data_IF_831398204097
#
_entry.id   IF_831398204097
#
_cell.length_a   1.000
_cell.length_b   1.000
_cell.length_c   1.000
_cell.angle_alpha   90.00
_cell.angle_beta   90.00
_cell.angle_gamma   90.00
#
_symmetry.space_group_name_H-M   'P 1'
#
loop_
_entity.id
_entity.type
_entity.pdbx_description
1 polymer ?
#
# COMPACT_ATOMS: atom_id res chain seq x y z
N UNK A 1 -11.74 -2.00 -10.98
CA UNK A 1 -13.37 -1.07 -10.63
C UNK A 1 -14.55 -1.50 -11.48
N UNK A 2 -14.40 -1.93 -12.52
CA UNK A 2 -15.17 -2.86 -13.34
C UNK A 2 -15.99 -3.98 -12.95
N UNK A 3 -14.74 -4.75 -12.49
CA UNK A 3 -14.60 -6.50 -12.35
C UNK A 3 -15.91 -6.61 -10.34
N UNK A 4 -15.22 -5.10 -9.43
CA UNK A 4 -15.87 -5.00 -8.35
C UNK A 4 -16.73 -4.81 -8.54
N UNK A 5 -17.65 -4.68 -9.30
CA UNK A 5 -19.02 -3.50 -9.73
C UNK A 5 -20.30 -5.09 -10.47
N UNK A 6 -19.12 -5.56 -11.26
CA UNK A 6 -19.70 -7.03 -11.48
C UNK A 6 -19.69 -8.10 -10.15
N UNK A 7 -19.02 -8.28 -10.09
CA UNK A 7 -19.31 -8.60 -8.56
C UNK A 7 -20.45 -8.78 -7.27
N UNK A 8 -20.69 -7.34 -7.89
CA UNK A 8 -21.98 -6.95 -6.73
C UNK A 8 -23.40 -6.76 -7.72
N UNK A 9 -23.36 -8.10 -8.77
CA UNK A 9 -24.39 -7.89 -9.76
C UNK A 9 -25.79 -7.93 -9.34
N UNK A 10 -26.11 -8.68 -8.04
CA UNK A 10 -27.21 -8.19 -7.22
C UNK A 10 -28.07 -7.18 -6.83
N UNK A 11 -26.96 -6.06 -7.19
CA UNK A 11 -27.01 -4.72 -6.23
C UNK A 11 -26.68 -3.82 -7.52
N UNK A 12 -25.91 -4.19 -8.59
CA UNK A 12 -25.11 -2.71 -9.43
C UNK A 12 -25.42 -3.96 -10.75
N UNK A 13 -26.71 -3.42 -11.27
CA UNK A 13 -26.75 -3.47 -12.74
C UNK A 13 -26.20 -2.88 -14.21
N UNK A 14 -25.58 -1.64 -13.66
CA UNK A 14 -25.03 -1.08 -15.05
C UNK A 14 -23.79 -0.35 -14.45
N UNK A 15 -23.04 -0.48 -15.27
CA UNK A 15 -21.77 0.99 -15.13
C UNK A 15 -21.68 1.37 -16.62
N UNK A 16 -20.75 2.21 -16.40
CA UNK A 16 -20.43 3.50 -17.54
C UNK A 16 -19.60 3.95 -17.68
N UNK A 17 -18.37 3.75 -18.47
CA UNK A 17 -17.46 4.81 -18.59
C UNK A 17 -17.43 6.07 -18.56
N UNK A 18 -17.07 6.67 -18.11
CA UNK A 18 -16.62 8.40 -17.98
C UNK A 18 -15.54 8.96 -19.32
N UNK A 19 -15.69 9.08 -20.37
CA UNK A 19 -14.84 10.00 -21.58
C UNK A 19 -14.38 8.50 -21.98
N UNK A 20 -14.01 7.65 -23.18
CA UNK A 20 -13.92 7.07 -24.17
C UNK A 20 -12.38 7.73 -24.72
N UNK A 21 -12.76 8.75 -24.97
CA UNK A 21 -11.77 9.48 -25.88
C UNK A 21 -11.43 10.66 -25.85
N UNK A 22 -10.51 11.10 -25.62
CA UNK A 22 -9.19 12.52 -25.36
C UNK A 22 -10.01 13.09 -26.65
N UNK A 23 -10.84 14.47 -26.28
CA UNK A 23 -11.01 15.46 -27.32
C UNK A 23 -10.24 16.12 -28.22
N UNK A 24 -8.77 16.37 -27.91
CA UNK A 24 -7.09 16.76 -28.44
C UNK A 24 -6.27 16.12 -27.72
N UNK A 25 -4.69 16.39 -28.18
CA UNK A 25 -3.69 16.15 -27.52
C UNK A 25 -4.24 16.81 -26.35
N UNK A 26 -4.07 15.84 -25.17
CA UNK A 26 -3.97 16.20 -23.78
C UNK A 26 -3.76 15.08 -22.67
N UNK A 27 -2.69 14.85 -21.90
CA UNK A 27 -2.94 14.00 -21.28
C UNK A 27 -4.07 13.47 -19.89
N UNK A 28 -5.10 13.68 -20.46
CA UNK A 28 -5.96 13.67 -19.54
C UNK A 28 -6.63 11.85 -20.14
N UNK A 29 -6.26 11.67 -18.20
CA UNK A 29 -6.19 10.80 -17.20
C UNK A 29 -7.57 10.15 -17.26
N UNK A 30 -8.53 10.05 -17.90
CA UNK A 30 -9.67 9.47 -17.91
C UNK A 30 -10.03 8.51 -18.70
N UNK A 31 -10.01 8.88 -19.62
CA UNK A 31 -9.42 8.24 -21.00
C UNK A 31 -9.33 7.17 -21.65
N UNK A 32 -10.10 6.21 -22.44
CA UNK A 32 -9.74 4.77 -22.68
C UNK A 32 -8.63 4.98 -23.87
N UNK A 33 -8.35 6.09 -24.70
CA UNK A 33 -8.03 6.26 -25.95
C UNK A 33 -7.71 7.79 -25.94
N UNK A 34 -6.51 8.01 -26.27
CA UNK A 34 -5.94 9.41 -27.27
C UNK A 34 -6.88 10.01 -28.14
N UNK A 35 -6.61 10.93 -28.60
CA UNK A 35 -7.49 11.85 -29.67
C UNK A 35 -7.07 11.07 -31.16
N UNK A 36 -5.89 10.53 -30.94
CA UNK A 36 -5.93 9.16 -32.48
C UNK A 36 -6.52 7.99 -32.48
N UNK A 37 -7.28 7.78 -31.17
CA UNK A 37 -7.90 6.49 -31.14
C UNK A 37 -6.56 5.51 -30.98
N UNK A 38 -5.41 6.04 -30.24
CA UNK A 38 -4.60 5.03 -29.86
C UNK A 38 -4.89 5.04 -28.14
N UNK A 39 -5.09 2.89 -28.34
CA UNK A 39 -5.50 2.36 -27.12
C UNK A 39 -4.30 2.93 -26.16
N UNK A 40 -5.00 3.34 -24.65
CA UNK A 40 -4.24 3.31 -23.25
C UNK A 40 -4.56 2.20 -22.47
N UNK A 41 -3.31 1.64 -21.46
CA UNK A 41 -3.46 0.57 -21.00
C UNK A 41 -4.79 0.52 -20.25
N UNK A 42 -5.48 0.98 -20.05
CA UNK A 42 -7.04 1.08 -19.02
C UNK A 42 -8.22 1.08 -20.09
N UNK A 43 -7.77 0.70 -21.87
CA UNK A 43 -8.72 0.40 -22.78
C UNK A 43 -8.55 -0.80 -22.43
N UNK A 44 -7.08 -2.15 -22.70
CA UNK A 44 -6.88 -3.44 -22.34
C UNK A 44 -7.79 -3.92 -21.62
N UNK A 45 -7.25 -2.92 -19.82
CA UNK A 45 -8.12 -3.61 -18.73
C UNK A 45 -9.63 -3.33 -18.93
N UNK A 46 -10.09 -2.94 -19.27
CA UNK A 46 -11.47 -2.58 -19.57
C UNK A 46 -12.06 -3.51 -20.83
N UNK A 47 -11.38 -3.78 -21.53
CA UNK A 47 -11.93 -4.78 -22.50
C UNK A 47 -11.73 -5.97 -21.78
N UNK A 48 -10.92 -6.30 -21.43
CA UNK A 48 -10.79 -7.78 -20.03
C UNK A 48 -11.68 -7.84 -18.93
N UNK A 49 -12.16 -7.46 -18.57
CA UNK A 49 -13.65 -6.62 -17.31
C UNK A 49 -14.48 -6.89 -18.21
N UNK A 50 -14.67 -6.61 -19.30
CA UNK A 50 -16.25 -6.76 -20.03
C UNK A 50 -16.59 -8.39 -20.63
N UNK A 51 -15.55 -9.24 -20.42
CA UNK A 51 -15.66 -11.06 -21.40
C UNK A 51 -16.84 -11.30 -20.32
N UNK A 52 -17.70 -11.64 -21.08
CA UNK A 52 -19.38 -12.10 -20.56
C UNK A 52 -19.21 -12.76 -19.51
N UNK A 53 -17.98 -14.29 -19.75
CA UNK A 53 -18.37 -15.50 -18.87
C UNK A 53 -17.27 -15.45 -18.79
N UNK A 54 -16.26 -15.00 -17.39
CA UNK A 54 -15.03 -14.96 -16.85
C UNK A 54 -14.51 -15.17 -15.35
N UNK A 55 -13.53 -15.89 -14.97
CA UNK A 55 -12.69 -15.85 -13.55
C UNK A 55 -12.57 -14.62 -12.83
N UNK A 56 -13.05 -14.35 -12.06
CA UNK A 56 -11.99 -12.66 -11.57
C UNK A 56 -11.58 -13.21 -10.13
N UNK A 57 -9.85 -12.68 -9.86
CA UNK A 57 -9.54 -13.58 -8.59
C UNK A 57 -9.51 -11.37 -7.73
N UNK A 58 -9.84 -11.83 -6.61
CA UNK A 58 -9.85 -10.60 -5.61
C UNK A 58 -9.59 -11.01 -4.58
N UNK A 59 -8.41 -10.27 -4.38
CA UNK A 59 -7.99 -10.52 -2.78
C UNK A 59 -7.73 -8.43 -2.06
N UNK A 60 -8.08 -8.23 -1.27
CA UNK A 60 -7.35 -6.98 -0.13
C UNK A 60 -5.51 -6.51 -0.26
N UNK A 61 -5.12 -7.82 -0.82
CA UNK A 61 -3.49 -7.96 -0.30
C UNK A 61 -3.02 -8.06 -1.69
N UNK A 62 -1.86 -7.36 -1.80
CA UNK A 62 -0.66 -7.30 -2.53
C UNK A 62 0.57 -7.66 -2.32
N UNK A 63 0.95 -7.88 -0.95
CA UNK A 63 1.67 -7.84 0.18
C UNK A 63 1.52 -8.72 1.43
N UNK A 64 2.58 -9.93 1.61
CA UNK A 64 2.12 -10.26 2.60
C UNK A 64 3.59 -10.96 3.33
N UNK A 65 3.89 -11.31 4.44
CA UNK A 65 5.03 -11.87 5.50
C UNK A 65 4.67 -13.60 4.91
N UNK A 66 5.42 -14.00 4.61
CA UNK A 66 5.75 -15.48 5.10
C UNK A 66 5.21 -16.77 5.63
N UNK A 67 5.23 -15.52 6.56
CA UNK A 67 4.34 -16.12 7.84
C UNK A 67 2.92 -15.75 8.18
N UNK A 68 2.31 -15.41 6.47
CA UNK A 68 0.81 -14.97 6.97
C UNK A 68 0.04 -16.47 5.87
N UNK A 69 -0.92 -15.88 6.24
CA UNK A 69 -2.04 -17.25 4.69
C UNK A 69 -2.74 -15.79 3.76
N UNK A 70 -2.60 -15.77 3.04
CA UNK A 70 -3.49 -14.70 2.10
C UNK A 70 -5.20 -15.36 1.39
N UNK A 71 -5.74 -14.74 1.89
CA UNK A 71 -7.20 -15.12 1.20
C UNK A 71 -7.28 -14.66 -0.38
N UNK A 72 -7.63 -15.48 -0.94
CA UNK A 72 -8.05 -15.32 -2.47
C UNK A 72 -8.88 -15.58 -3.35
N UNK A 73 -10.06 -14.95 -3.23
CA UNK A 73 -11.29 -14.87 -3.70
C UNK A 73 -11.42 -15.22 -4.84
N UNK A 74 -12.03 -16.37 -5.75
CA UNK A 74 -12.41 -17.13 -6.48
C UNK A 74 -13.69 -16.53 -7.37
N UNK A 75 -13.66 -15.53 -8.03
CA UNK A 75 -15.33 -15.40 -8.30
C UNK A 75 -15.72 -16.08 -10.14
N UNK A 76 -16.97 -16.34 -10.33
CA UNK A 76 -17.12 -16.30 -11.10
C UNK A 76 -18.35 -15.22 -11.88
N UNK A 77 -17.79 -14.87 -12.78
CA UNK A 77 -18.60 -13.55 -13.29
C UNK A 77 -19.66 -13.88 -14.70
N UNK A 78 -20.80 -14.14 -14.93
CA UNK A 78 -21.50 -14.80 -15.87
C UNK A 78 -22.84 -13.97 -16.58
N UNK A 79 -22.68 -12.55 -17.22
CA UNK A 79 -23.31 -11.93 -18.06
C UNK A 79 -23.86 -12.38 -19.34
N UNK A 80 -24.08 -13.88 -19.28
CA UNK A 80 -24.51 -14.61 -20.57
C UNK A 80 -25.99 -15.25 -20.26
N UNK A 81 -26.87 -14.89 -21.28
CA UNK A 81 -28.18 -15.35 -21.15
C UNK A 81 -28.70 -16.98 -20.58
N UNK A 82 -27.42 -17.65 -20.34
CA UNK A 82 -27.73 -19.02 -20.33
C UNK A 82 -26.61 -19.36 -18.82
N UNK A 83 -27.19 -20.47 -18.13
CA UNK A 83 -26.52 -21.36 -17.31
C UNK A 83 -25.35 -22.07 -17.71
N UNK A 84 -23.91 -21.71 -17.08
CA UNK A 84 -22.60 -22.09 -17.41
C UNK A 84 -22.23 -23.29 -16.30
N UNK A 85 -21.43 -24.64 -16.61
CA UNK A 85 -20.76 -25.79 -15.85
C UNK A 85 -19.30 -24.90 -16.73
N UNK A 86 -18.86 -24.41 -15.96
CA UNK A 86 -17.00 -24.40 -15.97
C UNK A 86 -16.04 -25.29 -15.11
N UNK A 87 -15.40 -25.58 -15.64
CA UNK A 87 -14.03 -26.58 -14.59
C UNK A 87 -13.07 -25.49 -14.32
N UNK A 88 -13.11 -25.40 -12.64
CA UNK A 88 -12.01 -23.99 -12.28
C UNK A 88 -10.45 -24.55 -12.02
N UNK A 89 -9.42 -24.20 -12.66
CA UNK A 89 -7.54 -24.99 -12.04
C UNK A 89 -7.25 -23.44 -11.32
N UNK A 90 -7.00 -23.48 -10.17
CA UNK A 90 -6.09 -22.92 -9.62
C UNK A 90 -4.93 -23.29 -9.35
N UNK A 91 -3.66 -22.73 -9.84
CA UNK A 91 -2.63 -22.52 -9.54
C UNK A 91 -1.58 -21.84 -9.23
N UNK A 92 -0.54 -22.17 -7.88
CA UNK A 92 -0.11 -21.05 -7.27
C UNK A 92 1.81 -21.30 -7.96
N UNK A 93 2.44 -20.45 -8.15
CA UNK A 93 3.70 -20.18 -8.12
C UNK A 93 4.53 -19.33 -7.64
N UNK A 94 5.60 -19.98 -7.53
CA UNK A 94 6.78 -19.14 -7.11
C UNK A 94 7.49 -18.43 -8.30
N UNK A 95 8.36 -17.37 -7.61
CA UNK A 95 8.82 -16.72 -8.73
C UNK A 95 9.54 -17.20 -9.33
N UNK A 96 9.80 -17.27 -10.71
CA UNK A 96 10.40 -17.81 -11.87
C UNK A 96 10.42 -19.34 -12.08
N UNK A 97 9.34 -19.95 -11.00
CA UNK A 97 8.84 -21.59 -11.45
C UNK A 97 7.75 -21.15 -12.48
N UNK A 98 7.81 -22.80 -13.48
CA UNK A 98 7.11 -23.07 -13.92
C UNK A 98 6.83 -24.27 -13.30
N UNK A 99 6.45 -24.71 -12.51
CA UNK A 99 6.01 -25.77 -11.93
C UNK A 99 5.07 -25.10 -10.62
N UNK A 100 3.78 -25.86 -10.54
CA UNK A 100 2.79 -24.74 -9.24
C UNK A 100 3.64 -25.68 -8.38
N UNK A 101 3.63 -24.82 -6.81
CA UNK A 101 3.53 -25.62 -5.73
C UNK A 101 2.42 -25.73 -5.22
N UNK A 102 1.42 -25.44 -5.86
CA UNK A 102 -0.01 -25.92 -5.01
C UNK A 102 -0.88 -25.79 -6.28
N UNK A 103 -2.08 -26.90 -6.10
CA UNK A 103 -2.61 -26.65 -7.01
C UNK A 103 -4.59 -27.18 -6.64
N UNK A 104 -5.36 -26.17 -6.88
CA UNK A 104 -6.75 -26.54 -6.79
C UNK A 104 -7.78 -26.53 -7.77
N UNK A 105 -8.99 -28.15 -8.10
CA UNK A 105 -9.72 -27.94 -9.49
C UNK A 105 -10.94 -27.95 -8.38
N UNK A 106 -11.88 -27.63 -9.40
CA UNK A 106 -13.01 -27.55 -9.10
C UNK A 106 -14.50 -27.23 -9.82
N UNK A 107 -15.16 -28.30 -9.92
CA UNK A 107 -16.58 -27.92 -11.09
C UNK A 107 -17.31 -26.93 -10.13
N UNK A 108 -18.06 -26.38 -11.06
CA UNK A 108 -18.85 -24.80 -10.62
C UNK A 108 -19.44 -24.76 -11.96
N UNK A 109 -21.22 -24.54 -11.34
CA UNK A 109 -22.51 -24.15 -11.91
C UNK A 109 -22.67 -22.59 -11.81
N UNK A 110 -23.09 -21.70 -12.70
CA UNK A 110 -23.09 -20.31 -12.32
C UNK A 110 -24.39 -20.11 -13.41
N UNK A 111 -25.76 -19.37 -12.42
CA UNK A 111 -26.95 -19.28 -13.27
C UNK A 111 -26.41 -18.19 -14.49
N UNK A 112 -27.38 -17.71 -15.12
CA UNK A 112 -27.41 -17.19 -16.12
C UNK A 112 -27.36 -15.33 -15.55
N UNK A 113 -27.11 -14.12 -15.61
CA UNK A 113 -26.45 -13.08 -15.62
C UNK A 113 -26.27 -12.80 -14.02
N UNK A 114 -25.65 -13.81 -13.64
CA UNK A 114 -25.26 -13.84 -12.03
C UNK A 114 -23.04 -13.73 -11.89
N UNK A 115 -23.16 -13.65 -10.82
CA UNK A 115 -22.09 -13.18 -10.02
C UNK A 115 -21.83 -13.96 -8.24
N UNK A 116 -21.09 -15.06 -8.40
CA UNK A 116 -20.76 -16.20 -7.45
C UNK A 116 -19.57 -16.54 -7.35
N UNK A 117 -18.94 -15.88 -5.98
CA UNK A 117 -18.13 -16.48 -5.37
C UNK A 117 -17.73 -18.09 -5.50
N UNK A 118 -16.77 -18.25 -6.08
CA UNK A 118 -16.85 -20.24 -6.32
C UNK A 118 -16.14 -20.71 -5.02
N UNK A 119 -15.22 -19.93 -4.60
CA UNK A 119 -14.30 -20.10 -3.53
C UNK A 119 -13.22 -19.13 -2.82
N UNK A 120 -12.76 -19.22 -1.49
CA UNK A 120 -11.58 -18.84 -1.09
C UNK A 120 -10.22 -19.40 -0.83
N UNK A 121 -9.41 -18.86 -2.32
CA UNK A 121 -8.16 -20.08 -1.77
C UNK A 121 -7.40 -19.13 -0.81
N UNK A 122 -6.87 -20.39 0.12
CA UNK A 122 -5.77 -19.85 1.31
C UNK A 122 -4.13 -19.71 0.74
N UNK A 123 -3.36 -18.78 0.21
CA UNK A 123 -2.62 -18.45 -0.32
C UNK A 123 -1.53 -18.55 0.94
N UNK A 124 -0.85 -19.76 1.22
CA UNK A 124 0.52 -19.87 2.51
C UNK A 124 2.14 -19.60 1.57
N UNK A 125 3.34 -19.13 2.09
CA UNK A 125 4.39 -18.87 1.09
C UNK A 125 5.60 -20.30 2.07
N UNK A 126 6.43 -20.47 1.11
CA UNK A 126 7.24 -20.97 1.71
C UNK A 126 8.41 -19.91 2.41
N UNK A 127 9.05 -20.58 3.67
CA UNK A 127 9.55 -19.69 4.10
C UNK A 127 11.38 -19.36 3.82
N UNK A 128 11.62 -18.37 2.62
CA UNK A 128 12.86 -18.76 1.67
C UNK A 128 13.63 -17.21 1.94
N UNK A 129 13.14 -16.62 3.13
CA UNK A 129 14.07 -15.25 3.74
C UNK A 129 14.32 -14.29 2.77
N UNK A 130 13.78 -14.59 1.12
CA UNK A 130 14.21 -13.40 0.26
C UNK A 130 12.37 -13.22 -0.18
N UNK A 131 12.77 -11.64 -0.69
CA UNK A 131 11.47 -10.82 -1.69
C UNK A 131 11.55 -11.29 -2.67
N UNK A 132 10.32 -11.65 -2.91
CA UNK A 132 10.10 -12.47 -4.21
C UNK A 132 8.15 -12.23 -4.37
N UNK A 133 8.05 -12.62 -5.20
CA UNK A 133 6.64 -12.57 -6.18
C UNK A 133 6.41 -14.17 -6.16
N UNK A 134 4.98 -13.75 -5.60
CA UNK A 134 3.76 -15.36 -5.60
C UNK A 134 2.70 -15.17 -6.31
N UNK A 135 2.86 -15.83 -7.56
CA UNK A 135 1.79 -15.85 -9.01
C UNK A 135 0.72 -16.85 -8.22
N UNK A 136 -0.50 -16.20 -8.56
CA UNK A 136 -1.91 -17.01 -8.61
C UNK A 136 -2.42 -16.97 -9.36
N UNK A 137 -2.67 -17.99 -10.11
CA UNK A 137 -3.24 -18.25 -11.84
C UNK A 137 -4.75 -19.06 -11.57
N UNK A 138 -5.50 -18.71 -11.90
CA UNK A 138 -6.44 -19.55 -12.12
C UNK A 138 -7.40 -19.54 -13.61
N UNK A 139 -7.54 -20.61 -14.20
CA UNK A 139 -8.58 -21.19 -15.41
C UNK A 139 -9.78 -21.16 -15.55
N UNK A 140 -10.24 -21.13 -15.83
CA UNK A 140 -11.90 -21.75 -16.18
C UNK A 140 -11.93 -22.48 -17.70
N UNK A 141 -12.59 -24.05 -17.69
CA UNK A 141 -12.63 -24.53 -18.87
C UNK A 141 -13.77 -24.80 -19.11
N UNK A 142 -14.47 -25.00 -20.26
CA UNK A 142 -15.23 -26.31 -20.36
C UNK A 142 -15.16 -27.62 -19.62
N UNK A 143 -16.77 -28.43 -19.89
CA UNK A 143 -16.12 -29.59 -19.53
C UNK A 143 -15.47 -30.95 -20.07
N UNK A 144 -15.66 -30.36 -21.91
CA UNK A 144 -14.39 -31.06 -22.90
C UNK A 144 -13.12 -30.51 -22.73
N UNK A 145 -13.00 -29.04 -21.84
CA UNK A 145 -11.50 -29.04 -21.16
C UNK A 145 -10.84 -27.79 -22.38
N UNK A 146 -12.00 -27.10 -23.16
CA UNK A 146 -12.00 -25.84 -23.97
C UNK A 146 -11.44 -24.78 -23.33
N UNK A 147 -10.67 -23.82 -23.00
CA UNK A 147 -10.34 -22.54 -22.29
C UNK A 147 -11.18 -21.70 -22.61
N UNK A 148 -11.51 -21.60 -21.78
CA UNK A 148 -13.21 -20.18 -21.55
C UNK A 148 -11.54 -18.82 -21.16
N UNK A 149 -11.95 -18.24 -19.97
CA UNK A 149 -10.61 -17.41 -19.66
C UNK A 149 -9.73 -18.42 -18.37
N UNK A 150 -9.23 -16.86 -18.37
CA UNK A 150 -7.29 -16.90 -17.27
C UNK A 150 -7.41 -15.75 -16.59
N UNK A 151 -7.07 -15.64 -15.31
CA UNK A 151 -6.36 -14.41 -14.92
C UNK A 151 -5.55 -14.87 -13.62
N UNK A 152 -4.85 -13.62 -13.73
CA UNK A 152 -3.72 -13.73 -12.62
C UNK A 152 -3.57 -12.40 -11.65
N UNK A 153 -3.48 -13.03 -10.50
CA UNK A 153 -2.70 -12.00 -9.74
C UNK A 153 -1.32 -12.14 -9.10
N UNK A 154 -0.63 -11.24 -8.43
CA UNK A 154 0.49 -11.30 -7.92
C UNK A 154 0.73 -10.66 -6.63
N UNK A 155 1.32 -11.46 -5.65
CA UNK A 155 1.05 -11.05 -3.72
C UNK A 155 2.95 -11.07 -4.43
N UNK A 156 3.05 -9.88 -3.05
CA UNK A 156 4.83 -9.46 -3.08
C UNK A 156 4.85 -10.04 -1.56
N UNK A 157 6.02 -11.43 -1.58
CA UNK A 157 6.33 -11.63 -0.60
C UNK A 157 7.46 -11.46 0.65
N UNK A 158 7.78 -11.28 1.44
CA UNK A 158 9.07 -11.21 2.27
C UNK A 158 9.17 -11.75 3.55
N UNK A 159 9.86 -12.01 4.02
CA UNK A 159 10.60 -12.49 5.38
C UNK A 159 10.37 -11.51 6.43
N UNK A 160 9.30 -11.37 7.79
CA UNK A 160 9.29 -10.28 9.01
C UNK A 160 10.98 -9.60 8.72
N UNK A 161 11.15 -8.55 9.22
CA UNK A 161 12.59 -8.19 9.54
C UNK A 161 12.23 -7.64 10.96
N UNK A 162 13.17 -7.70 12.00
CA UNK A 162 12.84 -7.19 13.19
C UNK A 162 14.32 -6.00 13.50
N UNK A 163 14.03 -5.39 14.18
CA UNK A 163 14.71 -4.51 15.09
C UNK A 163 16.18 -4.73 15.14
N UNK A 164 16.85 -4.20 14.97
CA UNK A 164 18.54 -4.83 14.85
C UNK A 164 19.04 -4.22 16.48
N UNK A 165 18.54 -2.44 16.69
CA UNK A 165 19.21 -1.79 17.43
C UNK A 165 18.30 -1.88 18.70
N UNK A 166 18.67 -1.16 19.69
CA UNK A 166 17.91 -0.61 21.18
C UNK A 166 17.22 0.53 20.98
N UNK A 167 15.96 0.20 20.63
CA UNK A 167 15.60 1.76 20.88
C UNK A 167 14.79 2.07 22.36
N UNK A 168 14.60 3.55 23.01
CA UNK A 168 13.51 3.56 23.68
C UNK A 168 12.61 4.29 23.09
N UNK A 169 11.26 3.69 23.88
CA UNK A 169 9.92 4.36 23.76
C UNK A 169 9.59 5.60 24.05
N UNK A 170 8.75 6.74 24.08
CA UNK A 170 8.00 7.03 24.43
C UNK A 170 6.57 7.62 23.46
N UNK A 171 6.02 7.32 24.89
CA UNK A 171 4.46 7.13 24.17
C UNK A 171 3.90 5.77 23.76
N UNK A 172 2.55 5.15 24.27
CA UNK A 172 2.22 3.89 23.87
C UNK A 172 2.21 3.39 22.57
N UNK A 173 1.54 4.24 21.68
CA UNK A 173 2.13 3.69 19.95
C UNK A 173 3.36 3.23 19.90
N UNK A 174 4.44 4.14 20.59
CA UNK A 174 6.11 3.73 20.28
C UNK A 174 6.09 2.42 21.06
N UNK A 175 5.57 2.49 21.80
CA UNK A 175 5.83 0.80 22.48
C UNK A 175 5.16 -0.86 21.75
N UNK A 176 4.10 -0.21 21.47
CA UNK A 176 3.28 -1.42 20.30
C UNK A 176 4.03 -1.29 19.35
N UNK A 177 4.52 -0.32 18.59
CA UNK A 177 5.47 -0.81 17.31
C UNK A 177 7.13 -1.71 17.83
N UNK A 178 7.30 -1.03 18.56
CA UNK A 178 8.57 -1.94 18.82
C UNK A 178 8.46 -3.08 19.49
N UNK A 179 7.32 -3.83 20.08
CA UNK A 179 6.75 -5.15 20.10
C UNK A 179 6.63 -5.72 18.72
N UNK A 180 5.90 -5.26 17.99
CA UNK A 180 5.74 -5.52 16.46
C UNK A 180 6.91 -6.00 15.53
N UNK A 181 7.96 -5.11 15.90
CA UNK A 181 9.55 -5.21 15.44
C UNK A 181 10.18 -6.04 16.05
N UNK A 182 9.49 -6.93 17.14
CA UNK A 182 10.38 -7.42 18.03
C UNK A 182 11.96 -6.76 18.39
N UNK A 183 11.72 -5.71 18.35
CA UNK A 183 12.64 -4.80 18.93
C UNK A 183 12.77 -4.69 20.34
N UNK A 184 14.97 -4.46 20.45
CA UNK A 184 14.72 -4.17 22.09
C UNK A 184 14.67 -3.13 22.44
N UNK A 185 13.89 -2.69 23.73
CA UNK A 185 13.41 -1.84 24.74
C UNK A 185 14.71 -1.12 25.29
N UNK A 186 15.13 -0.33 24.98
CA UNK A 186 16.80 0.46 25.57
C UNK A 186 15.85 1.47 26.74
N UNK A 187 16.88 2.20 27.93
CA UNK A 187 16.80 3.05 28.86
C UNK A 187 16.72 4.27 27.89
N UNK A 188 16.36 5.69 28.64
CA UNK A 188 16.73 6.81 28.08
C UNK A 188 17.81 7.07 28.03
N UNK A 189 18.55 6.29 28.01
CA UNK A 189 20.32 7.09 27.64
C UNK A 189 20.80 6.16 26.41
N UNK A 190 19.61 5.58 25.27
CA UNK A 190 19.60 5.10 24.20
C UNK A 190 19.91 6.51 23.65
N UNK A 191 20.94 5.99 22.45
CA UNK A 191 20.95 7.00 21.45
C UNK A 191 19.75 7.10 19.88
N UNK A 192 18.98 6.42 20.11
CA UNK A 192 17.50 6.30 19.42
C UNK A 192 16.16 6.66 20.09
N UNK A 193 15.76 7.14 19.92
CA UNK A 193 14.17 7.75 20.61
C UNK A 193 12.73 6.84 19.64
N UNK A 194 12.36 6.06 19.59
CA UNK A 194 10.92 5.87 19.02
C UNK A 194 9.44 6.84 19.56
N UNK A 195 9.18 8.12 19.55
CA UNK A 195 8.10 9.20 19.77
C UNK A 195 6.96 8.94 19.16
N UNK A 196 5.89 8.62 20.32
CA UNK A 196 4.31 8.89 19.30
C UNK A 196 3.65 9.93 20.37
N UNK A 197 4.44 10.09 22.02
CA UNK A 197 3.81 11.18 22.80
C UNK A 197 3.84 12.59 22.33
N UNK A 198 2.98 13.47 22.40
CA UNK A 198 2.59 14.93 22.36
C UNK A 198 2.65 15.61 23.62
N UNK A 199 2.09 15.13 24.45
CA UNK A 199 2.16 16.29 25.58
C UNK A 199 3.20 16.84 26.00
N UNK A 200 2.81 17.79 26.72
CA UNK A 200 4.24 18.74 27.64
C UNK A 200 5.37 18.18 28.05
N UNK A 201 4.91 16.88 28.59
CA UNK A 201 5.98 16.11 29.24
C UNK A 201 7.11 15.46 28.32
N UNK A 202 5.96 15.11 27.32
CA UNK A 202 6.68 13.86 26.37
C UNK A 202 7.72 14.79 25.45
N UNK A 203 7.36 15.90 25.51
CA UNK A 203 7.86 16.89 24.44
C UNK A 203 9.01 17.77 25.18
N UNK A 204 8.80 17.61 25.96
CA UNK A 204 10.37 18.26 27.44
C UNK A 204 11.51 17.39 27.19
N UNK A 205 10.91 15.83 27.11
CA UNK A 205 11.85 14.99 27.47
C UNK A 205 12.39 14.56 25.98
N UNK A 206 11.82 14.90 24.77
CA UNK A 206 12.49 15.07 23.87
C UNK A 206 13.10 16.02 23.02
N UNK A 207 12.56 17.11 24.03
CA UNK A 207 13.94 18.04 23.77
C UNK A 207 15.14 17.90 24.54
N UNK A 208 15.34 17.66 25.91
CA UNK A 208 16.18 17.11 26.71
C UNK A 208 17.27 16.17 25.56
N UNK A 209 16.89 15.35 25.13
CA UNK A 209 17.92 13.82 24.03
C UNK A 209 17.88 14.34 22.81
N UNK A 210 17.18 15.78 22.65
CA UNK A 210 17.74 16.21 20.96
C UNK A 210 19.09 17.38 21.41
N UNK A 211 18.67 17.68 22.85
CA UNK A 211 20.08 18.37 23.56
C UNK A 211 21.10 17.89 23.60
N UNK A 212 20.91 16.43 23.57
CA UNK A 212 22.71 15.84 24.14
C UNK A 212 22.96 14.98 22.28
N UNK A 213 22.88 15.39 21.38
CA UNK A 213 23.04 15.33 20.29
C UNK A 213 22.35 13.95 19.98
N UNK A 214 21.66 13.68 20.36
CA UNK A 214 20.88 11.92 19.68
C UNK A 214 19.85 11.71 18.92
N UNK A 215 19.33 11.04 18.36
CA UNK A 215 18.07 11.07 17.59
C UNK A 215 17.08 10.40 17.72
N UNK A 216 15.84 11.28 17.18
CA UNK A 216 14.44 10.54 17.41
C UNK A 216 13.64 10.31 15.97
N UNK A 217 12.72 9.26 16.18
CA UNK A 217 12.08 9.32 15.17
C UNK A 217 10.65 9.50 15.96
N UNK A 218 9.74 11.19 15.31
CA UNK A 218 8.48 10.89 15.78
C UNK A 218 7.37 10.55 15.16
N UNK A 219 6.77 9.76 15.19
CA UNK A 219 5.44 9.58 15.24
C UNK A 219 4.49 10.60 15.45
N UNK A 220 4.26 11.46 14.51
CA UNK A 220 3.40 12.44 14.33
C UNK A 220 2.09 12.50 14.60
N UNK A 221 1.23 12.55 15.51
CA UNK A 221 -0.39 12.36 15.64
C UNK A 221 -1.13 13.05 14.82
N UNK A 222 -2.56 12.45 14.50
CA UNK A 222 -3.19 13.26 13.41
C UNK A 222 -4.14 14.27 14.25
N UNK A 223 -3.83 15.82 14.54
CA UNK A 223 -4.31 16.63 15.28
C UNK A 223 -4.24 17.77 14.27
N UNK A 224 -5.00 19.07 14.08
CA UNK A 224 -5.24 19.96 13.78
C UNK A 224 -4.22 21.27 14.42
N UNK A 225 -4.00 20.82 15.43
CA UNK A 225 -3.06 21.86 16.14
C UNK A 225 -1.86 21.86 16.16
N UNK A 226 -0.84 22.78 15.99
CA UNK A 226 0.45 23.04 15.92
C UNK A 226 1.04 22.66 16.97
N UNK A 227 1.94 21.51 16.76
CA UNK A 227 2.91 21.52 18.37
C UNK A 227 4.01 22.37 17.88
N UNK A 228 4.89 22.44 19.16
CA UNK A 228 5.88 23.10 19.00
C UNK A 228 6.90 22.59 19.61
N UNK A 229 8.19 22.36 19.33
CA UNK A 229 9.56 21.52 19.87
C UNK A 229 10.41 22.59 19.65
N UNK A 230 11.35 22.38 20.23
CA UNK A 230 12.87 23.29 20.60
C UNK A 230 12.30 24.83 19.85
N UNK A 231 11.40 25.39 19.99
CA UNK A 231 10.96 26.75 19.56
C UNK A 231 10.31 26.88 18.04
N UNK A 232 10.59 25.86 17.33
CA UNK A 232 9.94 25.31 16.27
C UNK A 232 8.74 25.13 15.81
N UNK A 233 7.86 25.62 15.16
CA UNK A 233 6.54 24.98 15.05
C UNK A 233 6.44 23.54 13.67
N UNK A 234 5.82 23.00 14.04
CA UNK A 234 4.89 21.50 13.46
C UNK A 234 3.79 21.11 13.54
N UNK A 235 3.25 21.59 12.19
CA UNK A 235 1.82 21.44 11.86
C UNK A 235 1.80 20.17 11.22
N UNK A 236 0.24 19.88 11.41
CA UNK A 236 0.55 18.39 10.44
C UNK A 236 -0.86 19.06 9.45
N UNK A 237 -1.42 18.78 8.23
CA UNK A 237 -2.60 18.84 7.26
C UNK A 237 -2.79 18.28 6.68
N UNK A 238 -4.31 17.58 6.24
CA UNK A 238 -4.84 17.10 5.40
C UNK A 238 -4.19 17.23 4.07
N UNK A 239 -4.32 16.07 2.89
CA UNK A 239 -3.98 16.35 1.70
C UNK A 239 -4.36 16.06 0.96
N UNK A 240 -6.13 15.98 1.39
CA UNK A 240 -7.21 15.79 0.55
C UNK A 240 -6.96 13.95 0.04
N UNK A 241 -7.92 14.06 -0.85
CA UNK A 241 -8.71 12.78 -1.18
C UNK A 241 -7.30 12.00 -2.62
N UNK A 242 -6.61 12.62 -2.91
CA UNK A 242 -5.49 12.89 -4.37
C UNK A 242 -4.12 13.03 -3.63
N UNK A 243 -3.52 11.95 -3.71
CA UNK A 243 -2.29 12.40 -3.75
C UNK A 243 -1.12 11.29 -3.87
N UNK A 244 0.12 11.39 -4.36
CA UNK A 244 0.84 10.36 -4.89
C UNK A 244 1.97 10.80 -3.84
N UNK A 245 2.83 9.79 -3.35
CA UNK A 245 3.89 9.98 -2.56
C UNK A 245 5.56 9.87 -3.29
N UNK A 246 6.18 10.47 -3.09
CA UNK A 246 7.76 10.20 -4.29
C UNK A 246 8.27 10.43 -3.37
N UNK A 247 10.07 9.90 -3.33
CA UNK A 247 10.85 9.60 -2.72
C UNK A 247 12.32 10.08 -3.43
N UNK A 248 13.15 10.99 -2.87
CA UNK A 248 14.74 11.12 -3.61
C UNK A 248 15.58 10.73 -3.23
N UNK A 249 17.20 10.85 -3.55
CA UNK A 249 18.09 10.00 -2.65
C UNK A 249 18.13 8.92 -2.28
N UNK A 250 18.52 8.29 -1.04
CA UNK A 250 18.36 7.19 -0.65
C UNK A 250 17.01 6.39 -0.57
N UNK A 251 16.24 7.08 -1.07
CA UNK A 251 14.57 6.48 -0.53
C UNK A 251 13.93 6.48 -2.19
N UNK A 252 14.77 6.98 -3.41
CA UNK A 252 14.48 7.27 -4.78
C UNK A 252 13.88 5.95 -5.31
N UNK A 253 14.25 4.32 -5.21
CA UNK A 253 14.41 3.15 -5.22
C UNK A 253 13.17 2.95 -4.57
N UNK A 254 12.65 3.17 -3.56
CA UNK A 254 11.84 2.78 -2.61
C UNK A 254 10.29 2.71 -3.05
N UNK A 255 10.09 0.85 -2.64
CA UNK A 255 8.77 0.50 -2.96
C UNK A 255 7.59 1.20 -2.80
N UNK A 256 7.38 2.71 -3.34
CA UNK A 256 6.11 3.50 -2.60
C UNK A 256 4.98 3.17 -2.72
N UNK A 257 4.67 2.04 -4.02
CA UNK A 257 3.70 1.96 -4.24
C UNK A 257 3.01 0.49 -3.30
N UNK A 258 3.74 0.08 -2.24
CA UNK A 258 3.64 -0.46 -1.20
C UNK A 258 3.08 0.40 -0.13
N UNK A 259 3.42 1.51 0.31
CA UNK A 259 2.87 2.53 1.22
C UNK A 259 1.03 2.66 0.73
N UNK A 260 0.90 2.13 -0.11
CA UNK A 260 -1.16 1.93 -0.39
C UNK A 260 -2.16 0.61 -0.38
N UNK A 261 -0.90 -0.10 0.17
CA UNK A 261 -1.35 -1.41 0.65
C UNK A 261 -2.54 -1.38 1.82
N UNK A 262 -2.54 -2.53 1.73
CA UNK A 262 -3.80 -3.04 2.54
C UNK A 262 -3.67 -2.50 4.12
N UNK A 263 -4.70 -1.85 4.36
CA UNK A 263 -5.15 -2.08 5.82
C UNK A 263 -5.80 -3.70 6.12
N UNK A 264 -5.62 -3.92 6.95
CA UNK A 264 -6.01 -5.36 7.59
C UNK A 264 -7.67 -5.68 7.05
N UNK A 265 -8.59 -5.07 6.53
CA UNK A 265 -9.89 -5.44 5.73
C UNK A 265 -10.44 -4.46 4.90
N UNK A 266 -9.23 -3.76 4.54
CA UNK A 266 -9.72 -3.25 3.60
C UNK A 266 -8.43 -2.29 2.18
N UNK A 267 -8.76 -1.81 1.45
CA UNK A 267 -7.32 -0.73 0.74
C UNK A 267 -7.61 0.56 1.19
N UNK A 268 -6.15 1.03 1.67
CA UNK A 268 -6.13 2.81 1.95
C UNK A 268 -4.99 3.19 2.08
N UNK A 269 -4.65 4.55 1.99
CA UNK A 269 -3.86 4.92 1.65
C UNK A 269 -3.25 5.42 3.16
N UNK A 270 -1.66 4.80 2.83
CA UNK A 270 -0.68 5.41 4.41
C UNK A 270 -0.36 6.90 4.82
N UNK A 271 -0.47 7.40 3.78
CA UNK A 271 -0.11 8.30 3.38
C UNK A 271 -1.07 9.76 3.16
N UNK A 272 -1.91 10.22 4.01
CA UNK A 272 -3.30 11.33 4.40
C UNK A 272 -2.54 12.76 4.95
N UNK A 273 -2.07 12.61 5.55
CA UNK A 273 -1.13 13.75 6.40
C UNK A 273 0.21 14.00 6.37
N UNK A 274 0.20 15.23 5.99
CA UNK A 274 1.73 16.35 5.05
C UNK A 274 1.85 17.32 6.70
N UNK A 275 3.76 17.07 6.80
CA UNK A 275 3.90 17.85 7.29
C UNK A 275 4.13 19.28 7.10
N UNK A 276 4.52 20.35 7.65
CA UNK A 276 4.41 21.69 7.43
C UNK A 276 5.50 21.91 8.88
N UNK A 277 6.92 22.53 8.79
CA UNK A 277 7.29 22.69 9.75
C UNK A 277 8.92 23.79 9.19
N UNK A 278 9.14 24.39 10.66
CA UNK A 278 10.42 25.39 10.45
C UNK A 278 11.80 24.79 10.22
N UNK A 279 11.70 23.58 11.02
CA UNK A 279 12.92 23.12 10.65
C UNK A 279 13.69 22.78 9.10
N UNK A 280 14.83 22.75 9.71
CA UNK A 280 15.77 22.98 8.55
C UNK A 280 15.65 21.30 8.65
N UNK A 281 16.28 20.62 7.18
CA UNK A 281 16.34 19.32 6.41
C UNK A 281 16.18 18.60 5.40
N UNK A 282 16.12 17.37 5.01
CA UNK A 282 15.53 16.53 4.05
C UNK A 282 14.24 16.31 3.74
N UNK A 283 14.06 16.60 2.84
CA UNK A 283 12.47 15.86 3.03
C UNK A 283 12.31 14.38 2.13
N UNK A 284 12.32 13.55 2.69
CA UNK A 284 12.64 11.83 2.41
C UNK A 284 11.30 11.50 1.84
N UNK A 285 10.21 11.89 1.94
CA UNK A 285 8.85 10.98 1.52
C UNK A 285 8.05 12.07 1.10
N UNK A 286 7.75 12.77 0.03
CA UNK A 286 6.61 13.69 0.17
C UNK A 286 5.76 13.49 -1.07
N UNK A 287 4.67 14.52 -0.94
CA UNK A 287 3.83 14.80 -2.13
C UNK A 287 3.79 16.27 -2.60
N UNK A 288 3.20 16.00 -4.21
CA UNK A 288 3.28 17.44 -5.17
C UNK A 288 1.88 18.35 -4.71
N UNK A 289 1.87 19.40 -5.14
CA UNK A 289 1.07 20.34 -4.60
C UNK A 289 -0.35 20.46 -5.86
N UNK A 290 -1.10 20.23 -5.34
CA UNK A 290 -2.19 19.87 -6.76
C UNK A 290 -2.63 21.46 -7.67
N UNK A 291 -1.71 22.61 -6.80
CA UNK A 291 -1.68 23.82 -7.66
C UNK A 291 -0.41 23.86 -8.63
N UNK A 292 0.35 22.71 -8.68
CA UNK A 292 1.18 22.26 -10.06
C UNK A 292 0.87 21.72 -10.64
N UNK A 293 -0.47 20.87 -11.29
CA UNK A 293 -1.19 20.85 -12.00
C UNK A 293 -2.39 21.46 -12.51
N UNK A 294 -2.07 23.26 -12.44
CA UNK A 294 -2.87 23.92 -13.28
C UNK A 294 -2.34 25.21 -13.24
N UNK A 295 -1.03 24.97 -13.22
CA UNK A 295 0.11 25.98 -13.88
C UNK A 295 1.66 25.84 -14.14
N UNK A 296 1.63 26.66 -15.80
CA UNK A 296 2.58 26.29 -16.56
C UNK A 296 3.97 26.36 -15.78
N UNK A 297 4.10 25.98 -14.14
CA UNK A 297 6.09 26.57 -13.62
C UNK A 297 5.86 25.12 -12.36
N UNK A 298 6.13 23.88 -12.97
CA UNK A 298 6.36 22.73 -12.82
C UNK A 298 5.85 22.19 -11.33
N UNK A 299 5.85 21.17 -11.22
CA UNK A 299 5.39 20.76 -9.98
C UNK A 299 6.55 20.92 -8.92
N UNK A 300 6.29 21.80 -8.02
CA UNK A 300 7.10 21.89 -6.89
C UNK A 300 7.00 20.81 -5.39
N UNK A 301 7.73 20.02 -5.26
CA UNK A 301 7.98 18.59 -3.90
C UNK A 301 7.01 19.84 -2.84
N UNK A 302 6.02 19.94 -2.04
CA UNK A 302 5.80 20.66 -1.29
C UNK A 302 5.42 20.51 0.36
N UNK A 303 5.23 18.55 -0.03
CA UNK A 303 4.57 18.61 1.73
C UNK A 303 5.25 17.11 2.11
N UNK A 304 6.13 17.34 2.90
CA UNK A 304 6.17 16.15 3.62
C UNK A 304 5.24 15.29 4.22
N UNK A 305 5.70 14.19 3.90
CA UNK A 305 5.48 12.82 5.01
C UNK A 305 6.68 12.29 6.12
N UNK A 306 7.15 12.44 5.27
CA UNK A 306 8.71 11.87 6.15
C UNK A 306 9.78 13.25 6.03
N UNK A 307 10.23 13.24 7.45
CA UNK A 307 10.83 14.69 6.60
C UNK A 307 12.15 14.45 8.58
N UNK A 308 13.30 14.05 7.42
CA UNK A 308 14.31 13.61 8.50
C UNK A 308 15.26 15.85 8.76
N UNK A 309 15.05 16.29 10.10
CA UNK A 309 16.06 17.27 10.29
C UNK A 309 16.95 17.72 11.15
N UNK A 310 17.30 18.46 11.38
CA UNK A 310 19.16 18.77 12.38
C UNK A 310 17.86 19.71 13.83
N UNK A 311 18.44 19.25 14.45
CA UNK A 311 17.96 19.26 15.61
C UNK A 311 19.18 19.47 16.44
N UNK A 312 19.32 20.84 17.36
CA UNK A 312 20.06 20.83 18.21
C UNK A 312 21.74 19.73 18.43
N UNK A 313 21.82 19.72 17.23
CA UNK A 313 23.36 18.36 16.64
C UNK A 313 22.48 16.81 17.06
N UNK A 314 21.58 16.70 17.23
CA UNK A 314 21.03 15.36 16.46
C UNK A 314 20.13 15.10 15.50
N UNK A 315 19.46 14.14 15.43
CA UNK A 315 18.68 14.23 14.27
C UNK A 315 16.89 14.04 14.78
N UNK A 316 16.36 15.03 14.14
CA UNK A 316 14.66 14.36 14.74
C UNK A 316 14.17 14.01 12.99
N UNK A 317 13.71 12.82 12.89
CA UNK A 317 12.74 12.36 11.84
C UNK A 317 11.24 12.69 12.03
N UNK A 318 10.56 13.13 11.55
CA UNK A 318 9.20 13.43 11.06
C UNK A 318 8.24 12.67 10.87
N UNK A 319 7.41 11.98 10.59
CA UNK A 319 6.48 10.64 10.50
C UNK A 319 5.36 11.00 10.39
N UNK A 320 4.28 11.45 9.61
CA UNK A 320 3.29 11.32 9.23
C UNK A 320 2.44 10.55 8.76
N UNK A 321 3.16 9.66 8.22
CA UNK A 321 1.88 8.51 7.57
C UNK A 321 0.93 7.59 8.60
N UNK A 322 0.04 7.30 8.08
CA UNK A 322 -0.82 6.46 9.01
C UNK A 322 -0.72 5.24 9.36
N UNK A 323 -0.25 4.71 10.40
CA UNK A 323 -0.05 3.55 11.13
C UNK A 323 -0.95 2.30 11.72
N UNK A 324 -1.77 3.36 12.18
CA UNK A 324 -3.50 2.52 12.51
C UNK A 324 -4.02 1.03 12.11
N UNK A 325 -3.51 -0.42 12.36
CA UNK A 325 -4.04 -1.31 11.87
C UNK A 325 -3.19 -1.76 10.28
N UNK A 326 -1.78 -0.79 10.45
CA UNK A 326 -0.78 -1.19 8.88
C UNK A 326 0.89 -2.11 10.02
N UNK A 327 0.78 -1.79 11.12
CA UNK A 327 2.49 -1.92 11.47
C UNK A 327 2.01 -3.31 11.66
N UNK A 328 3.07 -3.70 10.94
CA UNK A 328 3.08 -5.34 11.40
C UNK A 328 2.42 -6.18 9.96
N UNK A 329 1.78 -5.38 9.13
CA UNK A 329 0.83 -5.54 8.18
C UNK A 329 1.38 -5.17 6.81
N UNK A 330 1.75 -4.17 7.04
CA UNK A 330 1.89 -3.27 5.94
C UNK A 330 3.28 -3.38 5.39
N UNK A 331 3.72 -3.81 4.47
CA UNK A 331 5.39 -4.18 4.48
C UNK A 331 6.01 -2.99 3.84
N UNK A 332 5.62 -2.66 3.52
CA UNK A 332 5.80 -0.69 3.00
C UNK A 332 6.24 -0.03 3.84
N UNK A 333 5.52 0.06 4.82
CA UNK A 333 5.20 1.27 6.34
C UNK A 333 6.78 0.26 6.97
N UNK A 334 6.73 -0.91 7.33
CA UNK A 334 7.45 -1.59 8.08
C UNK A 334 8.56 -1.54 7.80
N UNK A 335 9.19 -1.77 6.45
CA UNK A 335 10.61 -1.73 5.94
C UNK A 335 11.28 0.01 6.28
N UNK A 336 10.36 1.25 5.54
CA UNK A 336 10.52 2.20 5.88
C UNK A 336 10.79 2.58 7.68
N UNK A 337 9.92 2.11 8.27
CA UNK A 337 9.97 2.84 9.85
C UNK A 337 11.53 1.59 10.24
N UNK A 338 11.38 0.98 10.41
CA UNK A 338 12.97 -0.48 10.21
C UNK A 338 14.44 0.83 9.64
N UNK A 339 13.81 0.79 8.43
CA UNK A 339 15.28 1.52 7.89
C UNK A 339 15.80 2.95 8.36
N UNK A 340 14.33 3.82 8.60
CA UNK A 340 14.44 5.20 9.70
C UNK A 340 14.67 5.08 10.93
N UNK A 341 14.64 3.83 11.42
CA UNK A 341 15.04 3.62 13.07
C UNK A 341 16.81 3.04 12.80
N UNK A 342 16.73 2.44 11.98
CA UNK A 342 18.22 1.43 12.35
C UNK A 342 19.55 2.48 11.34
N UNK A 343 19.32 3.95 10.53
CA UNK A 343 20.12 4.35 9.77
C UNK A 343 20.39 5.27 10.66
N UNK A 344 19.83 5.78 11.91
CA UNK A 344 20.60 7.01 12.80
C UNK A 344 20.63 6.25 13.96
N UNK A 345 20.42 5.30 14.28
CA UNK A 345 20.58 4.60 15.41
C UNK A 345 22.39 3.85 15.93
#
# INVERSE_FOLDING_TARGET
MTDAFRRRGDVINQTAIHLLIDAWPSGWMKTLTDCERTPKPAYFAYQESLIPLKVNLYTARTSAYEDETVPVEVWILNDEGDRNNVEIQAEIYEEGSDTPYAMYTESFEIAAADAQCAGILPVSFEQTGNRRTVTVQTAIFTKDGRLLHQEKIEIQVQKRRTLKIGVYTLGCEAAEILDAYQGKSADETSEMWLVSGDDKEDLKRLEEHLRQGKHALWLLPKRQEALSLLDQKIQIKSCGDLFFAAADGAYGSYPLGMLYNAKKDYIDATADHTIQTEFSGETLIYTYDKSGFQGSKGAKPHRAFVKKCSAEGGTLILCSLAREGRVGYNIGLDELLLDLLEQEG
#
